data_IF_692247766608
#
_entry.id   IF_692247766608
#
_cell.length_a   1.000
_cell.length_b   1.000
_cell.length_c   1.000
_cell.angle_alpha   90.00
_cell.angle_beta   90.00
_cell.angle_gamma   90.00
#
_symmetry.space_group_name_H-M   'P 1'
#
loop_
_entity.id
_entity.type
_entity.pdbx_description
1 polymer ?
#
# COMPACT_ATOMS: atom_id res chain seq x y z
N UNK A 1 7.12 24.73 -1.78
CA UNK A 1 6.93 23.82 -0.30
C UNK A 1 6.26 22.86 -0.62
N UNK A 2 6.46 21.53 0.18
CA UNK A 2 5.23 20.40 -0.09
C UNK A 2 4.65 20.57 1.51
N UNK A 3 3.63 20.79 1.22
CA UNK A 3 1.88 20.73 2.33
C UNK A 3 1.83 19.40 3.04
N UNK A 4 2.33 18.34 2.71
CA UNK A 4 2.46 16.78 3.09
C UNK A 4 3.31 15.98 2.98
N UNK A 5 4.11 15.34 3.61
CA UNK A 5 4.52 13.73 3.53
C UNK A 5 4.08 12.68 3.68
N UNK A 6 4.14 12.22 2.17
CA UNK A 6 3.26 10.68 2.28
C UNK A 6 4.35 9.83 2.15
N UNK A 7 4.26 8.80 3.29
CA UNK A 7 5.71 7.68 3.39
C UNK A 7 4.71 6.42 3.13
N UNK A 8 5.61 5.62 2.56
CA UNK A 8 5.28 4.16 3.00
C UNK A 8 6.24 3.07 3.53
N UNK A 9 7.12 3.33 3.84
CA UNK A 9 8.13 2.40 4.64
C UNK A 9 9.73 2.90 3.44
N UNK A 10 10.51 2.14 4.15
CA UNK A 10 11.85 1.81 3.51
C UNK A 10 13.22 2.86 3.86
N UNK A 11 13.79 2.44 3.33
CA UNK A 11 15.21 2.92 3.67
C UNK A 11 15.30 4.63 3.95
N UNK A 12 14.72 5.03 2.40
CA UNK A 12 14.60 6.37 2.27
C UNK A 12 13.71 7.27 3.08
N UNK A 13 12.47 6.57 3.30
CA UNK A 13 11.15 7.30 3.84
C UNK A 13 11.73 7.88 5.40
N UNK A 14 12.89 7.02 6.06
CA UNK A 14 13.31 7.82 7.39
C UNK A 14 14.04 9.19 7.67
N UNK A 15 14.76 9.76 6.44
CA UNK A 15 15.46 11.19 6.67
C UNK A 15 14.50 12.37 6.10
N UNK A 16 13.33 11.37 5.06
CA UNK A 16 12.27 12.34 4.76
C UNK A 16 11.20 12.69 5.96
N UNK A 17 10.99 11.64 6.83
CA UNK A 17 9.94 12.12 8.09
C UNK A 17 10.89 12.80 9.23
N UNK A 18 12.49 12.71 8.72
CA UNK A 18 13.20 13.70 9.57
C UNK A 18 13.20 14.82 9.42
N UNK A 19 13.13 15.36 7.87
CA UNK A 19 12.94 16.41 7.50
C UNK A 19 11.63 17.17 7.44
N UNK A 20 10.85 16.36 7.26
CA UNK A 20 9.38 16.64 7.32
C UNK A 20 8.97 17.04 8.78
N UNK A 21 9.51 16.81 9.69
CA UNK A 21 9.26 17.00 10.95
C UNK A 21 10.08 18.14 11.64
N UNK A 22 10.96 18.23 11.05
CA UNK A 22 12.19 19.70 11.52
C UNK A 22 11.35 20.98 10.55
N UNK A 23 11.36 21.07 9.57
CA UNK A 23 10.38 22.20 8.46
C UNK A 23 8.75 21.97 8.99
N UNK A 24 8.18 21.09 9.78
CA UNK A 24 7.05 21.40 10.40
C UNK A 24 6.10 21.07 9.21
N UNK A 25 6.38 20.37 8.23
CA UNK A 25 5.34 19.45 7.21
C UNK A 25 4.44 18.11 7.70
N UNK A 26 3.80 17.97 7.70
CA UNK A 26 2.86 16.73 8.49
C UNK A 26 3.04 15.88 7.58
N UNK A 27 3.43 14.64 8.46
CA UNK A 27 3.73 13.22 7.76
C UNK A 27 2.47 12.62 7.81
N UNK A 28 2.26 11.75 6.74
CA UNK A 28 1.04 10.83 6.79
C UNK A 28 1.85 9.74 6.33
N UNK A 29 1.26 8.36 6.97
CA UNK A 29 1.90 7.29 6.79
C UNK A 29 1.02 6.09 6.21
N UNK A 30 1.49 5.15 5.33
CA UNK A 30 0.93 3.85 5.42
C UNK A 30 1.39 2.91 5.43
N UNK A 31 0.92 1.59 6.29
CA UNK A 31 2.06 0.46 6.30
C UNK A 31 1.25 -0.82 5.75
N UNK A 32 1.38 -1.46 4.56
CA UNK A 32 1.15 -1.81 3.75
C UNK A 32 1.39 -3.66 4.21
N UNK A 33 2.72 -3.56 4.88
CA UNK A 33 3.18 -5.04 5.80
C UNK A 33 2.45 -5.29 7.13
N UNK A 34 2.30 -6.66 7.32
CA UNK A 34 1.48 -7.10 8.24
C UNK A 34 2.50 -6.65 9.72
N UNK A 35 4.18 -6.69 9.78
CA UNK A 35 5.00 -6.10 10.15
C UNK A 35 5.58 -5.15 10.23
N UNK A 36 5.68 -3.64 10.82
CA UNK A 36 5.84 -2.51 10.85
C UNK A 36 7.72 -2.42 10.54
N UNK A 37 7.62 -1.74 9.41
CA UNK A 37 9.26 -1.52 8.78
C UNK A 37 9.97 -0.57 10.29
N UNK A 38 11.52 0.00 10.26
CA UNK A 38 11.77 0.59 11.47
C UNK A 38 11.00 2.26 10.63
N UNK A 39 11.26 2.25 9.66
CA UNK A 39 11.09 3.80 9.29
C UNK A 39 9.62 4.11 9.51
N UNK A 40 8.57 3.37 9.32
CA UNK A 40 7.26 3.64 9.62
C UNK A 40 6.80 3.55 11.09
N UNK A 41 7.81 2.72 12.21
CA UNK A 41 7.60 2.86 13.36
C UNK A 41 8.35 3.87 14.37
N UNK A 42 9.51 4.06 13.30
CA UNK A 42 9.76 5.73 14.07
C UNK A 42 9.13 7.10 13.70
N UNK A 43 8.67 7.21 12.34
CA UNK A 43 7.35 8.04 11.67
C UNK A 43 6.64 8.19 12.12
N UNK A 44 5.94 7.03 12.83
CA UNK A 44 4.31 7.16 13.34
C UNK A 44 4.61 8.14 15.07
N UNK A 45 5.39 8.01 15.50
CA UNK A 45 5.83 8.88 16.49
C UNK A 45 5.25 10.44 16.36
N UNK A 46 5.42 10.97 15.29
CA UNK A 46 5.07 11.80 14.39
C UNK A 46 4.28 12.45 13.71
N UNK A 47 3.65 11.53 12.45
CA UNK A 47 2.69 11.61 11.80
C UNK A 47 1.43 12.41 12.37
N UNK A 48 0.86 13.11 11.41
CA UNK A 48 -0.46 13.66 11.65
C UNK A 48 -1.45 12.64 11.47
N UNK A 49 -1.50 11.12 10.36
CA UNK A 49 -2.11 10.19 9.91
C UNK A 49 -1.31 9.04 10.27
N UNK A 50 -1.73 7.89 10.98
CA UNK A 50 -1.21 6.48 10.19
C UNK A 50 -2.25 5.59 9.74
N UNK A 51 -2.46 5.16 8.28
CA UNK A 51 -3.10 4.11 7.97
C UNK A 51 -2.35 2.95 7.78
N UNK A 52 -2.96 1.59 7.69
CA UNK A 52 -2.79 0.17 7.81
C UNK A 52 -3.34 -0.61 7.17
N UNK A 53 -2.88 -1.56 6.45
CA UNK A 53 -3.33 -2.71 5.72
C UNK A 53 -3.99 -4.28 6.61
N UNK A 54 -3.39 -4.28 7.61
CA UNK A 54 -4.05 -5.17 8.45
C UNK A 54 -4.58 -4.82 10.08
N UNK A 55 -5.74 -5.21 10.11
CA UNK A 55 -5.93 -4.76 11.40
C UNK A 55 -5.44 -4.78 12.78
N UNK A 56 -4.48 -5.83 13.13
CA UNK A 56 -3.94 -6.28 14.30
C UNK A 56 -2.59 -5.65 14.03
N UNK A 57 -2.00 -4.42 13.11
CA UNK A 57 -1.21 -3.79 13.14
C UNK A 57 -1.15 -2.64 14.23
N UNK A 58 0.11 -2.60 14.74
CA UNK A 58 0.71 -1.74 16.15
C UNK A 58 1.48 -0.37 16.31
N UNK A 59 1.23 0.29 15.41
CA UNK A 59 1.78 1.61 15.02
C UNK A 59 0.79 2.51 15.39
N UNK A 60 1.42 3.29 16.43
CA UNK A 60 0.65 4.49 16.95
C UNK A 60 -0.02 5.23 16.03
N UNK A 61 -1.07 5.16 16.99
CA UNK A 61 -2.33 5.93 15.64
C UNK A 61 -2.87 5.31 14.65
N UNK A 62 -2.66 3.81 14.79
CA UNK A 62 -2.95 2.84 12.81
C UNK A 62 -4.51 2.86 12.74
N UNK A 63 -4.98 3.36 11.40
CA UNK A 63 -6.37 3.15 11.62
C UNK A 63 -6.32 2.53 9.96
N UNK A 64 -6.93 1.05 10.61
CA UNK A 64 -7.36 0.28 9.47
C UNK A 64 -7.84 0.77 7.90
N UNK A 65 -7.66 0.98 7.49
CA UNK A 65 -7.99 1.10 6.03
C UNK A 65 -7.69 0.02 4.50
N UNK A 66 -7.01 -1.11 5.21
CA UNK A 66 -6.52 -1.88 3.54
C UNK A 66 -5.71 -1.25 2.47
N UNK A 67 -5.57 -2.40 1.95
CA UNK A 67 -4.66 -1.64 0.64
C UNK A 67 -5.01 -1.13 -0.56
N UNK A 68 -4.24 0.37 -0.51
CA UNK A 68 -5.23 1.37 -1.66
C UNK A 68 -4.86 0.61 -3.16
N UNK A 69 -5.68 0.03 -4.12
CA UNK A 69 -5.56 -0.56 -5.27
C UNK A 69 -6.42 0.40 -5.82
N UNK A 70 -5.94 0.36 -7.35
CA UNK A 70 -6.21 0.82 -8.37
C UNK A 70 -7.83 1.09 -8.79
N UNK A 71 -8.67 1.55 -9.34
CA UNK A 71 -10.50 1.87 -8.89
C UNK A 71 -10.37 0.56 -9.84
N UNK A 72 -9.92 0.14 -11.27
CA UNK A 72 -9.76 -0.24 -12.30
C UNK A 72 -9.68 -2.09 -11.60
N UNK A 73 -8.43 -1.92 -10.66
CA UNK A 73 -8.57 -3.37 -10.03
C UNK A 73 -9.84 -3.30 -8.61
N UNK A 74 -9.85 -2.51 -8.37
CA UNK A 74 -10.96 -2.68 -6.90
C UNK A 74 -12.73 -3.11 -7.17
N UNK A 75 -12.56 -2.26 -8.79
CA UNK A 75 -14.32 -3.02 -8.79
C UNK A 75 -14.28 -3.41 -10.23
N UNK A 76 -13.28 -4.23 -10.31
CA UNK A 76 -12.92 -5.61 -11.57
C UNK A 76 -14.45 -6.05 -11.11
N UNK A 77 -15.13 -6.41 -11.94
CA UNK A 77 -16.42 -7.53 -12.35
C UNK A 77 -15.38 -8.67 -12.91
N UNK A 78 -14.54 -9.64 -12.22
CA UNK A 78 -13.53 -11.26 -12.64
C UNK A 78 -14.31 -11.39 -13.64
N UNK A 79 -16.06 -12.07 -12.98
CA UNK A 79 -16.72 -13.04 -13.34
C UNK A 79 -17.09 -12.39 -15.03
N UNK A 80 -17.40 -11.13 -15.33
CA UNK A 80 -17.87 -10.85 -16.43
C UNK A 80 -17.06 -10.55 -17.55
N UNK A 81 -15.49 -9.92 -17.21
CA UNK A 81 -14.03 -9.69 -17.99
C UNK A 81 -13.39 -11.46 -18.29
N UNK A 82 -13.88 -12.09 -17.48
CA UNK A 82 -12.99 -13.41 -17.92
C UNK A 82 -12.97 -14.06 -18.84
N UNK A 83 -13.83 -14.34 -20.40
CA UNK A 83 -14.11 -14.87 -21.10
C UNK A 83 -13.02 -13.55 -22.27
N UNK A 84 -13.30 -12.94 -22.45
CA UNK A 84 -12.25 -11.86 -23.27
C UNK A 84 -10.79 -11.67 -22.53
N UNK A 85 -10.97 -11.57 -21.41
CA UNK A 85 -9.64 -12.23 -20.96
C UNK A 85 -8.79 -12.80 -21.12
N UNK A 86 -9.14 -14.55 -21.13
CA UNK A 86 -8.70 -15.69 -21.57
C UNK A 86 -8.54 -15.09 -23.43
N UNK A 87 -9.56 -15.20 -23.92
CA UNK A 87 -9.01 -14.80 -25.43
C UNK A 87 -8.08 -14.21 -26.15
N UNK A 88 -7.95 -12.95 -25.25
CA UNK A 88 -6.79 -12.24 -25.44
C UNK A 88 -5.51 -12.93 -25.14
N UNK A 89 -5.57 -13.75 -24.36
CA UNK A 89 -4.16 -14.40 -23.80
C UNK A 89 -4.28 -15.74 -24.36
N UNK A 90 -5.08 -16.36 -25.30
CA UNK A 90 -4.81 -17.43 -26.15
C UNK A 90 -5.06 -18.69 -25.10
N UNK A 91 -6.17 -18.68 -23.88
CA UNK A 91 -5.76 -19.65 -22.78
C UNK A 91 -7.29 -20.40 -22.74
N UNK A 92 -6.90 -22.21 -23.03
CA UNK A 92 -8.32 -22.49 -23.00
C UNK A 92 -9.12 -22.51 -21.91
N UNK A 93 -10.40 -22.35 -21.86
CA UNK A 93 -11.38 -22.13 -21.06
C UNK A 93 -11.97 -22.86 -20.00
N UNK A 94 -11.15 -24.12 -20.83
CA UNK A 94 -11.66 -25.57 -19.89
C UNK A 94 -10.45 -25.82 -19.25
N UNK A 95 -9.26 -25.18 -19.03
CA UNK A 95 -8.35 -25.44 -18.12
C UNK A 95 -8.15 -24.76 -17.59
N UNK A 96 -7.79 -24.87 -16.02
CA UNK A 96 -6.94 -23.86 -15.17
C UNK A 96 -6.18 -23.43 -15.26
N UNK A 97 -6.15 -22.06 -15.49
CA UNK A 97 -5.01 -20.87 -15.79
C UNK A 97 -4.06 -21.07 -13.87
N UNK A 98 -2.59 -21.22 -14.16
CA UNK A 98 -1.69 -20.93 -13.70
C UNK A 98 -0.96 -19.72 -14.06
N UNK A 99 -0.92 -18.85 -13.03
CA UNK A 99 0.07 -17.38 -13.87
C UNK A 99 1.24 -18.18 -12.54
N UNK A 100 2.19 -17.87 -13.33
CA UNK A 100 3.99 -17.85 -12.50
C UNK A 100 4.16 -16.91 -12.90
N UNK A 101 4.94 -16.15 -11.25
CA UNK A 101 5.55 -15.45 -11.59
C UNK A 101 7.30 -15.35 -10.29
N UNK A 102 8.24 -15.29 -10.76
CA UNK A 102 9.78 -15.07 -9.91
C UNK A 102 9.96 -14.10 -8.91
N UNK A 103 9.80 -12.96 -9.48
CA UNK A 103 10.59 -11.96 -8.86
C UNK A 103 11.90 -11.66 -9.48
#
# INVERSE_FOLDING_TARGET
>A
KADAVVGFGGYVALPAYLAAKRLGVPIVIHEANARPGLANKIGSRYAAQVAVSTPDNKLRGARYIGIPLRRSIATLDRAAVRPEARAAFGLDPSLPTLLVSGG
#
